data_IF_361700053956
#
_entry.id   IF_361700053956
#
_cell.length_a   1.000
_cell.length_b   1.000
_cell.length_c   1.000
_cell.angle_alpha   90.00
_cell.angle_beta   90.00
_cell.angle_gamma   90.00
#
_symmetry.space_group_name_H-M   'P 1'
#
loop_
_entity.id
_entity.type
_entity.pdbx_description
1 polymer ?
#
# COMPACT_ATOMS: atom_id res chain seq x y z
N UNK A 1 7.24 -4.92 -14.19
CA UNK A 1 5.68 -4.49 -13.26
C UNK A 1 5.61 -5.88 -12.95
N UNK A 2 5.35 -5.60 -11.34
CA UNK A 2 4.53 -6.01 -10.60
C UNK A 2 3.29 -6.86 -11.46
N UNK A 3 3.34 -8.43 -10.48
CA UNK A 3 2.29 -9.02 -11.27
C UNK A 3 0.57 -8.49 -10.87
N UNK A 4 0.00 -8.18 -12.16
CA UNK A 4 -1.53 -7.08 -11.51
C UNK A 4 -2.69 -7.51 -10.61
N UNK A 5 -2.52 -8.52 -10.42
CA UNK A 5 -3.26 -9.04 -9.02
C UNK A 5 -2.38 -8.87 -7.50
N UNK A 6 -1.52 -8.01 -7.81
CA UNK A 6 -0.92 -7.77 -6.15
C UNK A 6 -1.19 -6.52 -5.96
N UNK A 7 -1.13 -5.79 -4.69
CA UNK A 7 -1.43 -4.03 -5.18
C UNK A 7 -0.48 -3.87 -4.85
N UNK A 8 -0.34 -2.11 -5.07
CA UNK A 8 1.16 -1.59 -5.73
C UNK A 8 0.95 0.12 -4.38
N UNK A 9 1.83 0.48 -4.68
CA UNK A 9 2.05 1.75 -4.45
C UNK A 9 3.51 2.14 -4.79
N UNK A 10 3.26 3.91 -5.73
CA UNK A 10 4.22 4.40 -6.17
C UNK A 10 4.29 6.07 -5.62
N UNK A 11 5.76 6.08 -4.54
CA UNK A 11 5.66 7.31 -4.48
C UNK A 11 5.72 8.52 -5.46
N UNK A 12 4.93 9.50 -5.63
CA UNK A 12 4.53 10.53 -6.72
C UNK A 12 5.37 11.59 -6.70
N UNK A 13 4.94 12.59 -5.32
CA UNK A 13 6.00 13.70 -4.73
C UNK A 13 6.35 13.36 -3.63
N UNK A 14 7.52 14.53 -3.53
CA UNK A 14 7.78 14.83 -2.20
C UNK A 14 8.44 15.96 -2.07
N UNK A 15 8.55 17.63 -0.86
CA UNK A 15 8.82 18.29 -1.06
C UNK A 15 10.76 17.90 -0.73
N UNK A 16 11.30 18.96 -1.58
CA UNK A 16 12.18 19.23 -1.97
C UNK A 16 13.48 19.23 -0.74
N UNK A 17 14.09 18.79 -0.22
CA UNK A 17 15.80 19.28 0.73
C UNK A 17 14.86 19.23 2.02
N UNK A 18 13.84 17.61 2.19
CA UNK A 18 13.61 17.52 3.25
C UNK A 18 14.24 17.33 4.59
N UNK A 19 15.10 16.49 4.06
CA UNK A 19 16.11 16.07 5.44
C UNK A 19 16.97 17.55 5.92
N UNK A 20 17.68 18.47 5.21
CA UNK A 20 17.75 19.45 5.52
C UNK A 20 16.49 20.63 6.25
N UNK A 21 16.17 20.60 5.86
CA UNK A 21 14.39 21.36 6.32
C UNK A 21 13.88 20.64 8.12
N UNK A 22 14.40 19.23 8.06
CA UNK A 22 14.06 19.04 9.60
C UNK A 22 15.02 18.80 10.36
N UNK A 23 16.71 18.81 9.72
CA UNK A 23 17.45 18.88 10.72
C UNK A 23 17.44 20.45 11.21
N UNK A 24 16.97 21.62 9.91
CA UNK A 24 16.86 22.74 10.39
C UNK A 24 16.19 23.01 11.70
N UNK A 25 14.92 22.67 11.52
CA UNK A 25 14.05 22.73 12.24
C UNK A 25 13.81 22.27 13.57
N UNK A 26 14.94 21.00 13.86
CA UNK A 26 15.34 20.66 14.67
C UNK A 26 16.21 21.21 15.84
N UNK A 27 17.21 22.03 14.89
CA UNK A 27 18.63 22.61 15.38
C UNK A 27 17.81 23.78 15.65
N UNK A 28 16.68 24.76 15.14
CA UNK A 28 16.32 26.45 15.66
C UNK A 28 15.88 26.17 17.07
N UNK A 29 15.47 24.95 17.75
CA UNK A 29 15.10 25.04 18.73
C UNK A 29 15.86 25.35 20.34
N UNK A 30 16.94 25.49 19.31
CA UNK A 30 18.44 25.35 20.38
C UNK A 30 19.29 26.58 19.82
N UNK A 31 19.11 27.19 19.10
CA UNK A 31 19.79 28.15 18.49
C UNK A 31 19.40 29.14 18.70
N UNK A 32 20.61 30.31 18.71
CA UNK A 32 20.20 32.10 18.99
C UNK A 32 19.94 32.63 17.11
N UNK A 33 20.40 31.16 16.36
CA UNK A 33 20.18 32.07 14.79
C UNK A 33 18.94 31.83 14.24
N UNK A 34 18.46 32.32 13.33
CA UNK A 34 17.25 32.62 12.39
C UNK A 34 17.50 30.60 11.52
N UNK A 35 16.39 31.02 11.09
CA UNK A 35 16.19 29.61 10.58
C UNK A 35 16.68 29.54 8.89
N UNK A 36 17.27 30.55 8.17
CA UNK A 36 17.72 30.62 7.10
C UNK A 36 19.18 30.83 7.27
N UNK A 37 19.79 31.36 7.87
CA UNK A 37 21.18 31.03 8.38
C UNK A 37 21.40 29.80 8.76
N UNK A 38 20.35 29.13 9.87
CA UNK A 38 20.60 27.56 10.05
C UNK A 38 20.57 26.44 8.94
N UNK A 39 19.41 26.80 7.73
CA UNK A 39 19.23 26.22 6.80
C UNK A 39 20.73 26.54 6.16
N UNK A 40 21.29 27.68 5.44
CA UNK A 40 22.00 28.28 5.07
C UNK A 40 23.05 27.40 5.20
N UNK A 41 23.57 27.22 6.30
CA UNK A 41 25.00 26.86 7.31
C UNK A 41 25.11 25.09 7.48
N UNK A 42 23.67 24.56 6.68
CA UNK A 42 23.51 22.95 7.30
C UNK A 42 24.37 22.02 5.82
N UNK A 43 25.51 21.83 6.09
CA UNK A 43 25.80 20.67 5.36
C UNK A 43 25.25 19.10 5.47
N UNK A 44 25.49 18.41 4.28
CA UNK A 44 24.98 16.71 4.37
C UNK A 44 25.53 16.28 5.91
N UNK A 45 26.50 16.41 6.35
CA UNK A 45 27.04 15.70 7.82
C UNK A 45 26.28 15.89 8.40
N UNK A 46 26.05 17.44 9.17
CA UNK A 46 25.40 17.82 9.75
C UNK A 46 23.87 17.36 9.88
N UNK A 47 23.46 16.98 8.78
CA UNK A 47 21.80 17.09 8.42
C UNK A 47 21.96 15.21 8.93
N UNK A 48 22.68 14.81 8.61
CA UNK A 48 22.85 13.56 8.92
C UNK A 48 22.88 13.32 10.73
N UNK A 49 23.57 13.73 11.23
CA UNK A 49 23.55 13.93 12.76
C UNK A 49 22.93 14.40 13.04
N UNK A 50 21.91 15.09 12.60
CA UNK A 50 20.56 16.09 13.51
C UNK A 50 19.89 14.87 13.30
N UNK A 51 19.22 14.75 12.65
CA UNK A 51 17.83 13.48 12.05
C UNK A 51 18.77 12.09 12.87
N UNK A 52 19.74 11.87 12.89
CA UNK A 52 20.36 10.64 13.43
C UNK A 52 19.75 11.13 15.03
N UNK A 53 20.17 12.05 15.67
CA UNK A 53 19.53 12.39 16.82
C UNK A 53 18.43 12.76 17.35
N UNK A 54 17.47 13.07 16.49
CA UNK A 54 16.31 13.34 16.32
C UNK A 54 15.33 11.56 16.94
N UNK A 55 15.64 11.50 15.68
CA UNK A 55 15.50 9.66 15.54
C UNK A 55 15.60 9.02 17.20
N UNK A 56 16.92 9.07 17.20
CA UNK A 56 17.06 8.37 18.73
C UNK A 56 16.55 9.00 20.62
N UNK A 57 16.46 10.12 19.74
CA UNK A 57 15.62 10.98 21.05
C UNK A 57 13.96 10.76 21.35
N UNK A 58 13.89 10.53 20.03
CA UNK A 58 12.37 10.43 19.89
C UNK A 58 11.57 11.68 19.40
N UNK A 59 12.32 12.68 19.69
CA UNK A 59 12.09 13.68 18.47
C UNK A 59 11.19 14.26 17.33
N UNK A 60 9.87 13.43 17.43
CA UNK A 60 9.57 13.73 16.22
C UNK A 60 8.78 14.89 15.43
N UNK A 61 8.43 15.89 16.00
CA UNK A 61 7.60 16.78 15.52
C UNK A 61 8.49 17.54 14.65
N UNK A 62 10.07 17.59 14.54
CA UNK A 62 10.85 18.20 13.06
C UNK A 62 10.16 17.67 11.92
N UNK A 63 9.54 16.28 12.15
CA UNK A 63 9.46 15.27 10.90
C UNK A 63 8.15 16.22 10.15
N UNK A 64 7.46 16.55 10.99
CA UNK A 64 5.92 17.06 10.27
C UNK A 64 5.84 18.13 8.90
N UNK A 65 7.60 18.41 9.18
CA UNK A 65 7.65 20.07 7.92
C UNK A 65 7.82 19.31 6.99
N UNK A 66 7.46 17.81 6.42
CA UNK A 66 7.86 17.16 5.10
C UNK A 66 6.46 16.72 4.78
N UNK A 67 6.43 16.41 3.70
CA UNK A 67 4.84 15.81 2.97
C UNK A 67 5.29 14.84 1.65
N UNK A 68 5.21 13.79 1.55
CA UNK A 68 5.06 12.97 0.66
C UNK A 68 4.08 12.15 0.10
N UNK A 69 3.50 12.39 -0.97
CA UNK A 69 2.21 11.77 -1.43
C UNK A 69 2.77 10.66 -2.43
N UNK A 70 1.61 9.59 -2.45
CA UNK A 70 2.03 8.40 -3.29
C UNK A 70 0.45 8.04 -3.57
N UNK A 71 0.46 7.17 -4.70
CA UNK A 71 -0.17 6.42 -5.15
C UNK A 71 -0.61 4.79 -4.32
N UNK A 72 -1.76 4.78 -4.01
CA UNK A 72 -1.45 2.89 -3.95
C UNK A 72 -2.75 2.80 -4.63
N UNK A 73 -3.04 1.36 -5.37
CA UNK A 73 -4.04 0.17 -5.92
C UNK A 73 -4.11 -0.85 -4.97
N UNK A 74 -5.37 -0.84 -4.51
CA UNK A 74 -5.45 -2.09 -3.47
C UNK A 74 -6.59 -2.57 -3.40
N UNK A 75 -6.99 -3.68 -2.56
CA UNK A 75 -8.45 -3.90 -2.55
C UNK A 75 -9.03 -2.86 -1.52
N UNK A 76 -10.52 -2.45 -1.58
CA UNK A 76 -11.38 -1.86 -0.27
C UNK A 76 -10.79 -2.97 0.80
N UNK A 77 -10.87 -3.74 0.98
CA UNK A 77 -10.45 -4.02 2.46
C UNK A 77 -9.03 -3.43 3.09
N UNK A 78 -7.82 -2.99 2.11
CA UNK A 78 -6.47 -2.75 2.31
C UNK A 78 -7.03 -1.04 2.81
N UNK A 79 -8.22 -1.07 1.65
CA UNK A 79 -8.21 0.99 1.94
C UNK A 79 -8.57 1.45 3.05
N UNK A 80 -9.27 0.20 3.74
CA UNK A 80 -10.44 0.69 5.10
C UNK A 80 -9.56 0.52 6.36
N UNK A 81 -8.63 -0.09 6.22
CA UNK A 81 -7.42 0.01 6.99
C UNK A 81 -6.25 1.15 6.96
N UNK A 82 -6.25 1.55 5.73
CA UNK A 82 -5.35 2.76 5.42
C UNK A 82 -5.55 3.89 6.06
N UNK A 83 -7.35 4.47 5.47
CA UNK A 83 -7.82 5.09 5.93
C UNK A 83 -8.24 5.88 7.50
N UNK A 84 -7.80 4.60 8.12
CA UNK A 84 -7.70 4.71 9.90
C UNK A 84 -6.71 5.43 10.35
N UNK A 85 -5.28 5.81 8.98
CA UNK A 85 -4.39 6.96 9.76
C UNK A 85 -5.11 8.16 9.10
N UNK A 86 -5.44 8.79 10.88
CA UNK A 86 -6.06 10.47 10.37
C UNK A 86 -4.87 11.10 10.12
N UNK A 87 -4.17 11.33 10.30
CA UNK A 87 -2.89 12.52 9.85
C UNK A 87 -2.73 12.17 8.71
N UNK A 88 -3.37 12.39 7.62
CA UNK A 88 -2.87 12.15 6.27
C UNK A 88 -4.04 12.98 5.45
N UNK A 89 -3.93 13.25 3.88
CA UNK A 89 -4.92 13.01 2.75
C UNK A 89 -5.29 12.40 2.45
N UNK A 90 -6.36 12.23 2.19
CA UNK A 90 -6.68 10.69 1.18
C UNK A 90 -7.80 11.75 -0.41
N UNK A 91 -7.22 10.90 -1.18
CA UNK A 91 -8.56 10.90 -2.75
C UNK A 91 -9.00 9.80 -2.87
N UNK A 92 -10.05 8.82 -2.80
CA UNK A 92 -10.16 7.31 -3.39
C UNK A 92 -11.29 7.05 -4.87
N UNK A 93 -10.92 6.42 -5.28
CA UNK A 93 -11.56 6.34 -6.42
C UNK A 93 -13.21 5.77 -6.06
N UNK A 94 -14.29 6.48 -6.18
CA UNK A 94 -15.71 6.18 -5.98
C UNK A 94 -16.16 5.37 -7.18
N UNK A 95 -16.87 4.30 -6.27
CA UNK A 95 -17.62 3.44 -7.37
C UNK A 95 -18.84 3.94 -7.23
N UNK A 96 -19.18 5.20 -6.76
CA UNK A 96 -20.72 5.95 -6.89
C UNK A 96 -20.64 6.18 -8.64
N UNK A 97 -19.53 6.84 -9.32
CA UNK A 97 -19.33 7.53 -10.41
C UNK A 97 -18.56 6.70 -11.27
N UNK A 98 -17.67 5.56 -10.67
CA UNK A 98 -16.89 4.68 -11.55
C UNK A 98 -16.77 3.64 -11.77
N UNK A 99 -16.25 2.84 -12.49
CA UNK A 99 -16.67 1.57 -12.61
C UNK A 99 -15.54 1.21 -13.85
N UNK A 100 -14.40 1.75 -13.78
CA UNK A 100 -13.02 1.61 -14.86
C UNK A 100 -12.58 0.64 -14.46
N UNK A 101 -12.25 0.05 -13.78
CA UNK A 101 -11.70 -1.80 -13.30
C UNK A 101 -12.30 -2.56 -13.62
N UNK A 102 -13.91 -2.38 -13.37
CA UNK A 102 -14.33 -3.45 -14.21
C UNK A 102 -14.63 -3.57 -15.54
N UNK A 103 -14.62 -2.16 -16.10
CA UNK A 103 -14.71 -2.22 -17.16
C UNK A 103 -13.77 -2.78 -17.98
N UNK A 104 -12.36 -2.35 -17.73
CA UNK A 104 -11.09 -3.10 -18.54
C UNK A 104 -11.08 -5.00 -17.85
N UNK A 105 -12.10 -5.11 -16.83
CA UNK A 105 -12.70 -6.75 -16.90
C UNK A 105 -13.28 -7.18 -17.71
N UNK A 106 -13.96 -6.48 -18.12
CA UNK A 106 -14.92 -6.95 -19.10
C UNK A 106 -14.92 -6.49 -20.75
N UNK A 107 -14.23 -5.88 -21.28
CA UNK A 107 -13.15 -5.49 -22.13
C UNK A 107 -11.94 -6.66 -22.26
N UNK A 108 -10.78 -7.12 -21.23
CA UNK A 108 -10.85 -8.55 -21.16
C UNK A 108 -11.15 -9.39 -21.73
N UNK A 109 -12.11 -9.93 -20.92
CA UNK A 109 -13.51 -10.71 -21.36
C UNK A 109 -13.44 -11.13 -22.66
N UNK A 110 -13.78 -9.74 -23.14
CA UNK A 110 -14.40 -10.09 -24.64
C UNK A 110 -13.25 -10.13 -25.34
N UNK A 111 -11.89 -9.34 -25.54
CA UNK A 111 -10.86 -9.80 -26.08
C UNK A 111 -10.29 -11.43 -25.93
N UNK A 112 -10.62 -11.99 -24.88
CA UNK A 112 -10.32 -13.40 -24.38
C UNK A 112 -11.10 -14.36 -25.67
N UNK A 113 -12.59 -13.70 -25.28
CA UNK A 113 -13.57 -14.79 -26.58
C UNK A 113 -13.78 -14.03 -28.02
N UNK A 114 -12.88 -13.01 -28.40
CA UNK A 114 -13.19 -12.61 -29.97
C UNK A 114 -14.01 -11.90 -29.79
N UNK A 115 -14.52 -11.76 -29.03
CA UNK A 115 -15.96 -10.95 -28.96
C UNK A 115 -16.36 -9.54 -28.54
N UNK A 116 -15.57 -8.33 -28.94
CA UNK A 116 -15.31 -7.08 -28.95
C UNK A 116 -16.10 -6.38 -29.23
N UNK A 117 -16.42 -6.91 -30.64
CA UNK A 117 -18.41 -6.24 -31.26
C UNK A 117 -19.23 -6.51 -30.06
N UNK A 118 -19.41 -6.95 -29.01
CA UNK A 118 -20.00 -7.19 -27.77
C UNK A 118 -19.66 -6.18 -27.01
N UNK A 119 -18.72 -5.53 -26.89
CA UNK A 119 -18.05 -4.60 -25.69
C UNK A 119 -18.44 -3.36 -26.08
N UNK A 120 -19.31 -2.53 -25.42
CA UNK A 120 -19.89 -1.49 -25.14
C UNK A 120 -18.88 -0.40 -24.49
N UNK A 121 -18.03 0.34 -24.79
CA UNK A 121 -17.39 1.16 -23.85
C UNK A 121 -18.08 2.28 -23.47
N UNK A 122 -18.45 2.32 -21.91
CA UNK A 122 -18.56 3.17 -20.92
C UNK A 122 -20.67 3.03 -21.47
N UNK A 123 -20.93 2.08 -21.30
CA UNK A 123 -22.05 1.65 -21.22
C UNK A 123 -23.31 3.02 -19.96
N UNK A 124 -23.92 3.46 -20.94
CA UNK A 124 -25.04 4.38 -19.93
C UNK A 124 -26.78 4.32 -20.10
N UNK A 125 -26.92 2.70 -20.92
CA UNK A 125 -27.95 2.41 -21.04
C UNK A 125 -28.07 0.81 -20.96
N UNK A 126 -29.35 0.33 -20.81
CA UNK A 126 -29.56 -1.31 -19.94
C UNK A 126 -29.02 -2.08 -21.31
N UNK A 127 -29.14 -2.09 -21.94
CA UNK A 127 -28.74 -2.97 -23.43
C UNK A 127 -26.90 -2.90 -23.37
N UNK A 128 -26.41 -2.40 -23.02
CA UNK A 128 -25.06 -2.30 -22.98
C UNK A 128 -24.63 -2.86 -21.95
N UNK A 129 -25.35 -2.71 -20.69
CA UNK A 129 -25.04 -4.25 -19.63
C UNK A 129 -25.73 -5.13 -19.87
N UNK A 130 -26.63 -5.01 -20.45
CA UNK A 130 -26.96 -6.46 -20.88
C UNK A 130 -26.22 -7.62 -21.59
N UNK A 131 -25.06 -6.77 -22.52
CA UNK A 131 -24.36 -7.09 -23.46
C UNK A 131 -23.10 -7.77 -22.29
N UNK A 132 -22.61 -6.76 -21.53
CA UNK A 132 -21.83 -7.29 -20.65
C UNK A 132 -22.36 -8.26 -19.38
N UNK A 133 -23.31 -8.42 -19.62
CA UNK A 133 -23.65 -9.86 -18.89
C UNK A 133 -23.88 -10.61 -19.46
N UNK A 134 -24.21 -10.70 -21.14
CA UNK A 134 -23.94 -11.89 -22.30
C UNK A 134 -22.22 -12.30 -22.18
N UNK A 135 -21.31 -11.26 -22.09
CA UNK A 135 -19.95 -11.43 -22.52
C UNK A 135 -20.13 -12.14 -20.96
N UNK A 136 -19.86 -12.05 -19.68
CA UNK A 136 -19.48 -12.70 -18.68
C UNK A 136 -20.15 -14.06 -18.28
N UNK A 137 -21.77 -14.44 -19.25
CA UNK A 137 -21.77 -15.55 -19.08
C UNK A 137 -21.06 -16.82 -20.20
N UNK A 138 -21.20 -16.24 -21.57
CA UNK A 138 -20.51 -16.85 -22.47
C UNK A 138 -18.77 -17.25 -21.73
N UNK A 139 -18.50 -16.42 -21.00
CA UNK A 139 -17.17 -16.19 -20.46
C UNK A 139 -16.85 -17.28 -19.48
N UNK A 140 -17.60 -17.69 -18.69
CA UNK A 140 -18.11 -18.85 -17.44
C UNK A 140 -18.27 -19.78 -18.23
N UNK A 141 -18.98 -20.06 -19.04
CA UNK A 141 -19.37 -21.43 -19.69
C UNK A 141 -17.82 -21.43 -20.72
N UNK A 142 -17.66 -20.95 -21.11
CA UNK A 142 -16.41 -21.28 -21.97
C UNK A 142 -14.99 -22.55 -21.15
N UNK A 143 -14.86 -22.01 -19.86
CA UNK A 143 -14.09 -23.03 -18.71
C UNK A 143 -12.75 -22.22 -18.91
N UNK A 144 -12.54 -21.01 -18.88
CA UNK A 144 -10.96 -20.78 -19.28
C UNK A 144 -10.03 -21.32 -18.11
N UNK A 145 -8.74 -21.76 -18.51
CA UNK A 145 -7.62 -22.32 -17.57
C UNK A 145 -7.60 -21.21 -16.86
N UNK A 146 -6.64 -21.85 -15.89
CA UNK A 146 -6.43 -21.30 -14.76
C UNK A 146 -5.91 -19.42 -14.52
N UNK A 147 -4.42 -19.89 -15.37
CA UNK A 147 -4.39 -18.82 -15.59
C UNK A 147 -4.54 -17.55 -16.48
N UNK A 148 -5.19 -17.82 -17.63
CA UNK A 148 -5.92 -16.68 -18.14
C UNK A 148 -7.48 -16.23 -17.23
N UNK A 149 -7.93 -17.22 -16.08
CA UNK A 149 -8.93 -16.36 -15.20
C UNK A 149 -8.29 -15.82 -14.06
N UNK A 150 -6.95 -16.61 -13.79
CA UNK A 150 -6.23 -15.06 -12.86
C UNK A 150 -5.79 -14.01 -13.63
N UNK A 151 -5.50 -13.84 -14.92
CA UNK A 151 -5.26 -12.71 -15.49
C UNK A 151 -6.24 -11.46 -15.86
N UNK A 152 -7.83 -12.06 -16.01
CA UNK A 152 -8.76 -11.39 -16.05
C UNK A 152 -9.14 -10.95 -14.88
N UNK A 153 -9.13 -11.30 -14.26
CA UNK A 153 -9.40 -11.57 -12.62
C UNK A 153 -8.79 -10.37 -12.00
N UNK A 154 -7.45 -10.13 -12.01
CA UNK A 154 -6.08 -9.47 -11.51
C UNK A 154 -6.56 -7.87 -12.36
N UNK A 155 -7.48 -7.55 -13.34
CA UNK A 155 -7.94 -6.43 -14.23
C UNK A 155 -8.70 -5.83 -12.62
N UNK A 156 -9.39 -6.38 -12.10
CA UNK A 156 -10.74 -5.67 -11.40
C UNK A 156 -10.25 -5.81 -10.08
N UNK A 157 -9.35 -7.47 -9.23
CA UNK A 157 -9.35 -7.42 -8.54
C UNK A 157 -7.88 -8.06 -7.63
N UNK A 158 -7.39 -7.88 -6.73
CA UNK A 158 -6.37 -8.46 -5.66
C UNK A 158 -6.78 -9.62 -5.00
N UNK A 159 -5.87 -10.44 -5.81
CA UNK A 159 -6.01 -11.74 -5.78
C UNK A 159 -5.22 -12.14 -4.26
N UNK A 160 -5.44 -12.95 -3.50
CA UNK A 160 -4.76 -13.45 -2.17
C UNK A 160 -3.49 -14.27 -2.73
N UNK A 161 -2.16 -13.76 -1.75
CA UNK A 161 -1.21 -14.95 -2.10
C UNK A 161 -1.64 -16.56 -1.94
N UNK A 162 -2.50 -16.60 -0.85
CA UNK A 162 -2.81 -18.42 -1.16
C UNK A 162 -3.47 -18.91 -2.18
N UNK A 163 -4.39 -17.69 -2.40
CA UNK A 163 -5.65 -18.31 -3.82
C UNK A 163 -4.48 -18.69 -4.96
N UNK A 164 -3.54 -17.69 -5.11
CA UNK A 164 -2.60 -17.74 -6.12
C UNK A 164 -1.49 -19.17 -5.79
N UNK A 165 -1.42 -19.57 -5.20
CA UNK A 165 -0.22 -20.50 -4.51
C UNK A 165 -0.71 -21.89 -4.94
N UNK A 166 -2.04 -22.10 -3.95
CA UNK A 166 -3.10 -23.25 -4.30
C UNK A 166 -3.62 -22.95 -5.55
N UNK A 167 -3.54 -22.46 -6.83
CA UNK A 167 -4.58 -22.38 -7.76
C UNK A 167 -5.71 -22.47 -7.50
N UNK A 168 -6.49 -21.99 -6.31
CA UNK A 168 -8.13 -21.97 -6.17
C UNK A 168 -8.97 -21.17 -7.16
N UNK A 169 -9.13 -21.94 -8.27
CA UNK A 169 -10.14 -21.95 -9.00
C UNK A 169 -11.71 -21.08 -8.25
N UNK A 170 -12.23 -21.62 -7.71
CA UNK A 170 -14.02 -21.71 -7.24
C UNK A 170 -13.33 -20.11 -6.63
N UNK A 171 -12.64 -19.21 -6.24
CA UNK A 171 -12.30 -18.11 -5.35
C UNK A 171 -12.33 -17.19 -6.55
N UNK A 172 -11.68 -17.23 -7.52
CA UNK A 172 -12.13 -16.83 -8.93
C UNK A 172 -13.04 -16.95 -9.50
N UNK A 173 -13.40 -17.63 -9.50
CA UNK A 173 -15.23 -17.83 -10.30
C UNK A 173 -15.66 -16.91 -9.78
N UNK A 174 -16.20 -17.06 -8.54
CA UNK A 174 -16.47 -16.19 -7.29
C UNK A 174 -16.85 -15.07 -7.48
N UNK A 175 -15.47 -14.15 -7.81
CA UNK A 175 -15.28 -13.04 -8.02
C UNK A 175 -16.36 -12.27 -9.28
N UNK A 176 -15.83 -13.78 -10.72
CA UNK A 176 -16.29 -13.33 -11.97
C UNK A 176 -18.03 -13.32 -11.71
N UNK A 177 -18.84 -14.50 -10.83
CA UNK A 177 -20.26 -14.37 -10.60
C UNK A 177 -20.60 -13.44 -10.19
N UNK A 178 -19.55 -12.61 -9.35
CA UNK A 178 -20.09 -11.06 -8.18
C UNK A 178 -20.15 -10.06 -9.78
N UNK A 179 -19.58 -9.76 -10.52
CA UNK A 179 -19.34 -9.09 -11.59
C UNK A 179 -20.68 -9.37 -12.43
N UNK A 180 -20.78 -10.48 -12.92
CA UNK A 180 -22.11 -10.52 -13.51
C UNK A 180 -23.46 -10.36 -12.65
N UNK A 181 -23.44 -10.71 -11.24
CA UNK A 181 -24.49 -9.87 -10.73
C UNK A 181 -24.41 -8.92 -11.24
N UNK A 182 -23.77 -7.90 -10.40
CA UNK A 182 -23.46 -6.45 -10.38
C UNK A 182 -24.23 -5.80 -11.63
N UNK A 183 -23.86 -5.92 -13.06
CA UNK A 183 -24.52 -5.79 -14.08
C UNK A 183 -25.60 -6.47 -14.59
N UNK A 184 -25.97 -6.90 -13.98
CA UNK A 184 -27.39 -7.96 -14.05
C UNK A 184 -28.45 -6.91 -13.51
N UNK A 185 -28.14 -6.33 -12.26
CA UNK A 185 -28.77 -4.97 -11.52
C UNK A 185 -29.06 -3.78 -12.41
N UNK A 186 -28.06 -3.27 -13.03
CA UNK A 186 -27.37 -2.25 -13.69
C UNK A 186 -28.45 -2.31 -14.70
N UNK A 187 -28.59 -3.50 -15.39
CA UNK A 187 -29.04 -3.68 -16.86
C UNK A 187 -30.87 -3.47 -16.16
N UNK A 188 -31.03 -3.93 -15.19
CA UNK A 188 -32.82 -3.77 -14.06
C UNK A 188 -32.57 -2.04 -13.90
N UNK A 189 -31.83 -1.51 -13.80
CA UNK A 189 -32.03 0.18 -13.65
C UNK A 189 -31.78 0.53 -12.30
N UNK A 190 -30.82 -0.35 -11.41
CA UNK A 190 -30.33 -0.05 -10.01
C UNK A 190 -29.42 1.23 -10.33
N UNK A 191 -28.84 2.07 -9.47
CA UNK A 191 -27.59 2.80 -9.74
C UNK A 191 -26.34 2.19 -8.99
N UNK A 192 -25.22 2.69 -10.00
CA UNK A 192 -23.84 2.25 -9.26
C UNK A 192 -23.75 2.32 -7.70
N UNK A 193 -23.99 3.23 -7.33
CA UNK A 193 -23.80 3.11 -5.52
C UNK A 193 -25.15 1.97 -4.84
N UNK A 194 -26.33 1.39 -5.49
CA UNK A 194 -26.60 0.52 -4.87
C UNK A 194 -25.95 -1.05 -5.42
N UNK A 195 -25.75 -1.04 -6.56
CA UNK A 195 -25.33 -2.15 -7.44
C UNK A 195 -24.04 -2.70 -6.41
N UNK A 196 -23.27 -2.22 -6.47
CA UNK A 196 -21.88 -1.80 -5.58
C UNK A 196 -22.13 -2.69 -4.09
N UNK A 197 -22.69 -2.84 -3.89
CA UNK A 197 -23.35 -3.96 -2.47
C UNK A 197 -22.96 -5.19 -2.90
N UNK A 198 -23.22 -5.73 -4.18
CA UNK A 198 -23.00 -6.78 -4.45
C UNK A 198 -21.28 -7.18 -4.95
N UNK A 199 -20.85 -5.88 -5.04
CA UNK A 199 -19.22 -6.52 -5.09
C UNK A 199 -18.44 -6.69 -3.90
N UNK A 200 -17.46 -7.75 -4.11
CA UNK A 200 -16.58 -8.36 -3.47
C UNK A 200 -15.79 -7.31 -2.64
N UNK A 201 -15.09 -7.35 -1.35
CA UNK A 201 -14.06 -6.08 -0.94
C UNK A 201 -12.39 -6.63 -1.48
N UNK A 202 -12.37 -7.65 -2.47
CA UNK A 202 -11.26 -7.47 -2.89
C UNK A 202 -11.45 -6.65 -4.09
N UNK A 203 -12.27 -6.19 -4.94
CA UNK A 203 -12.65 -4.51 -6.10
C UNK A 203 -11.19 -4.03 -5.30
N UNK A 204 -10.64 -3.65 -6.95
CA UNK A 204 -9.30 -2.85 -6.69
C UNK A 204 -9.77 -1.57 -6.83
N UNK A 205 -9.28 -0.58 -5.91
CA UNK A 205 -9.48 0.86 -5.69
C UNK A 205 -7.91 1.69 -6.17
N UNK A 206 -8.04 2.46 -6.53
CA UNK A 206 -6.90 3.53 -6.27
C UNK A 206 -7.05 4.56 -5.47
N UNK A 207 -6.02 4.85 -4.59
CA UNK A 207 -5.91 6.14 -3.61
C UNK A 207 -4.98 7.05 -3.62
N UNK A 208 -5.36 8.17 -3.63
CA UNK A 208 -4.00 9.62 -3.51
C UNK A 208 -3.48 9.41 -2.07
N UNK A 209 -2.95 9.04 -1.75
CA UNK A 209 -2.17 9.45 -0.19
C UNK A 209 -1.36 10.76 0.33
N UNK A 210 -1.56 11.38 1.13
CA UNK A 210 -0.27 11.86 1.54
C UNK A 210 -0.15 12.31 2.91
N UNK A 211 1.09 11.84 3.40
CA UNK A 211 0.91 11.96 4.72
C UNK A 211 2.71 12.81 5.07
N UNK A 212 3.13 13.81 6.02
CA UNK A 212 4.07 13.83 6.79
C UNK A 212 5.13 12.77 7.23
N UNK A 213 6.55 12.86 7.16
CA UNK A 213 7.58 11.73 7.58
C UNK A 213 7.07 11.91 9.41
N UNK A 214 5.99 12.62 10.15
CA UNK A 214 5.70 12.39 11.74
C UNK A 214 5.17 10.77 11.30
N UNK A 215 3.95 11.38 10.39
CA UNK A 215 2.83 9.83 10.70
C UNK A 215 3.80 8.87 10.25
N UNK A 216 4.58 8.87 8.91
CA UNK A 216 5.03 7.91 8.37
C UNK A 216 5.70 6.72 9.52
N UNK A 217 6.54 7.68 10.18
CA UNK A 217 7.49 7.20 11.26
C UNK A 217 6.94 6.91 12.48
N UNK A 218 6.36 7.56 12.99
CA UNK A 218 5.56 6.95 14.16
C UNK A 218 4.23 6.22 14.34
N UNK A 219 3.46 6.15 13.19
CA UNK A 219 1.57 5.53 13.07
C UNK A 219 2.06 4.23 11.66
N UNK A 220 2.58 5.09 10.56
CA UNK A 220 1.91 4.17 9.35
C UNK A 220 2.87 3.03 9.07
N UNK A 221 4.25 3.35 9.36
CA UNK A 221 5.70 1.82 8.82
C UNK A 221 5.38 1.27 10.28
N UNK A 222 5.13 1.64 11.74
CA UNK A 222 5.47 1.13 12.63
C UNK A 222 4.40 0.02 12.94
N UNK A 223 3.18 0.17 12.39
CA UNK A 223 1.64 -0.29 12.44
C UNK A 223 1.61 -1.13 11.50
N UNK A 224 2.27 -1.00 10.47
CA UNK A 224 1.28 -1.56 8.81
C UNK A 224 2.85 -3.15 8.65
N UNK A 225 3.78 -2.56 9.18
CA UNK A 225 5.14 -3.45 8.60
C UNK A 225 4.93 -4.39 9.26
N UNK A 226 4.33 -4.68 10.65
CA UNK A 226 4.26 -5.76 11.58
C UNK A 226 3.43 -7.09 10.88
N UNK A 227 4.15 -7.98 11.32
CA UNK A 227 3.37 -9.64 11.42
C UNK A 227 1.77 -9.26 11.56
N UNK A 228 1.27 -8.90 12.66
CA UNK A 228 0.25 -9.11 13.13
C UNK A 228 -0.97 -7.83 12.12
N UNK A 229 -0.38 -6.55 11.34
CA UNK A 229 -1.25 -6.40 9.86
C UNK A 229 -1.38 -7.13 8.96
N UNK A 230 -2.44 -7.23 8.19
CA UNK A 230 -2.76 -7.83 7.17
C UNK A 230 -1.67 -7.89 6.19
N UNK A 231 -1.54 -9.05 5.63
CA UNK A 231 -0.81 -9.19 4.61
C UNK A 231 -0.33 -8.02 3.14
N UNK A 232 -2.00 -7.70 2.70
CA UNK A 232 -1.70 -6.38 1.99
C UNK A 232 -1.23 -5.07 1.77
N UNK A 233 -1.82 -4.41 3.07
CA UNK A 233 -1.50 -3.16 3.84
C UNK A 233 0.17 -3.40 4.09
N UNK A 234 0.80 -4.82 4.90
CA UNK A 234 1.88 -5.08 5.24
C UNK A 234 3.00 -4.63 3.83
N UNK A 235 2.31 -5.34 2.72
CA UNK A 235 3.10 -5.47 1.41
C UNK A 235 3.24 -4.10 0.95
N UNK A 236 2.52 -3.38 1.35
CA UNK A 236 1.83 -1.41 0.72
C UNK A 236 3.10 -1.22 1.45
N UNK A 237 3.17 -1.33 2.90
CA UNK A 237 3.87 -0.38 3.76
C UNK A 237 5.62 -1.17 3.41
N UNK A 238 5.77 -1.98 3.30
CA UNK A 238 7.19 -2.37 3.31
C UNK A 238 7.62 -1.87 1.25
N UNK A 239 7.15 -1.94 0.24
CA UNK A 239 7.14 -1.35 -0.67
C UNK A 239 7.05 0.45 -0.60
N UNK A 240 6.36 0.91 -0.09
CA UNK A 240 6.40 2.26 0.97
C UNK A 240 8.02 2.73 0.66
N UNK A 241 7.88 2.00 1.94
CA UNK A 241 9.35 2.06 2.81
C UNK A 241 10.94 2.01 1.95
N UNK A 242 10.61 0.74 0.96
CA UNK A 242 11.86 0.94 -0.29
C UNK A 242 11.80 2.54 -0.76
N UNK A 243 11.14 2.40 -1.52
CA UNK A 243 11.02 3.93 -1.92
C UNK A 243 11.67 5.02 -1.31
N UNK A 244 10.90 5.31 -0.31
CA UNK A 244 11.24 5.79 0.45
C UNK A 244 12.70 5.98 1.09
N UNK A 245 13.13 5.02 1.54
CA UNK A 245 15.16 4.72 1.30
C UNK A 245 15.30 4.96 -0.29
N UNK A 246 14.77 4.99 -0.82
CA UNK A 246 15.79 5.44 -2.14
C UNK A 246 16.02 6.62 -2.21
N UNK A 247 14.53 7.79 -1.85
CA UNK A 247 15.00 9.21 -1.94
C UNK A 247 15.56 10.45 -1.02
N UNK A 248 15.13 9.59 0.53
CA UNK A 248 15.99 10.01 1.78
C UNK A 248 15.83 9.38 2.17
N UNK A 249 17.31 8.17 2.46
CA UNK A 249 17.68 7.26 3.66
C UNK A 249 17.93 7.69 4.66
N UNK A 250 18.37 9.13 4.98
CA UNK A 250 18.86 9.69 5.92
C UNK A 250 17.85 9.85 7.37
N UNK A 251 16.54 9.67 6.43
CA UNK A 251 15.15 9.66 7.07
C UNK A 251 15.10 8.30 7.77
N UNK A 252 14.29 7.83 6.74
CA UNK A 252 13.90 6.10 6.74
C UNK A 252 15.36 4.89 7.07
N UNK A 253 16.06 5.12 7.00
CA UNK A 253 17.10 4.27 7.44
C UNK A 253 16.70 3.69 8.79
N UNK A 254 16.51 4.13 9.83
CA UNK A 254 16.29 3.62 10.93
C UNK A 254 15.00 3.14 11.63
N UNK A 255 13.84 3.34 9.59
CA UNK A 255 12.43 3.46 10.73
C UNK A 255 12.12 1.75 10.62
N UNK A 256 11.03 1.22 10.81
CA UNK A 256 10.35 -0.36 11.01
C UNK A 256 9.85 -0.22 11.59
N UNK A 257 8.92 -1.76 11.81
CA UNK A 257 7.86 -2.03 12.58
C UNK A 257 7.93 -1.78 14.01
N UNK A 258 7.21 -1.78 15.22
CA UNK A 258 7.14 -1.12 16.54
C UNK A 258 8.56 -1.61 17.37
N UNK A 259 9.04 -2.93 17.02
CA UNK A 259 9.99 -3.67 17.68
C UNK A 259 10.86 -2.85 17.20
N UNK A 260 11.91 -2.43 16.05
CA UNK A 260 12.85 -1.76 15.79
C UNK A 260 12.40 -0.30 16.54
N UNK A 261 11.40 0.11 16.41
CA UNK A 261 11.08 1.76 16.70
C UNK A 261 11.43 1.82 18.70
N UNK A 262 10.91 0.63 19.12
CA UNK A 262 11.38 0.62 20.49
C UNK A 262 12.90 0.50 20.93
N UNK A 263 13.35 -0.35 20.12
CA UNK A 263 14.77 -1.13 20.46
C UNK A 263 15.94 -0.31 20.16
N UNK A 264 15.34 1.19 19.21
CA UNK A 264 16.38 2.58 18.70
C UNK A 264 16.22 3.21 19.83
N UNK A 265 15.15 3.26 20.81
CA UNK A 265 14.79 4.28 21.87
C UNK A 265 15.75 3.93 22.98
N UNK A 266 16.19 2.48 23.37
CA UNK A 266 16.67 2.05 24.68
C UNK A 266 18.23 1.95 24.15
N UNK A 267 18.69 1.58 22.92
CA UNK A 267 19.92 0.98 22.68
C UNK A 267 21.09 2.44 22.45
N UNK A 268 22.16 2.26 22.64
CA UNK A 268 23.08 3.10 22.59
C UNK A 268 23.37 3.67 21.40
N UNK A 269 23.47 3.17 20.39
CA UNK A 269 24.23 3.04 18.95
C UNK A 269 22.46 2.64 17.93
N UNK A 270 22.35 3.19 17.31
CA UNK A 270 21.14 3.14 16.42
C UNK A 270 21.78 1.97 14.84
N UNK A 271 20.64 1.16 15.01
CA UNK A 271 21.17 -0.27 13.84
C UNK A 271 20.26 0.43 12.87
N UNK A 272 20.40 0.39 11.32
CA UNK A 272 19.70 0.57 10.10
C UNK A 272 18.55 -0.77 10.44
N UNK A 273 17.27 -0.64 9.75
CA UNK A 273 16.87 -1.96 8.94
C UNK A 273 17.44 -2.85 8.44
N UNK A 274 17.83 -2.22 7.72
CA UNK A 274 18.76 -3.27 6.82
C UNK A 274 19.51 -4.45 7.52
N UNK A 275 20.50 -3.57 8.50
CA UNK A 275 21.13 -4.26 9.51
C UNK A 275 20.42 -5.23 10.39
N UNK A 276 19.44 -5.00 10.73
CA UNK A 276 18.41 -5.85 11.38
C UNK A 276 18.18 -7.04 10.28
N UNK A 277 17.54 -6.73 9.24
CA UNK A 277 17.02 -8.18 8.26
C UNK A 277 18.55 -9.06 7.96
N UNK A 278 19.28 -8.11 7.62
CA UNK A 278 20.77 -9.19 7.57
C UNK A 278 21.06 -9.95 8.87
N UNK A 279 20.83 -9.51 10.02
CA UNK A 279 21.23 -10.18 11.40
C UNK A 279 22.64 -9.71 11.55
N UNK A 280 22.54 -8.23 10.78
CA UNK A 280 24.58 -7.47 11.68
C UNK A 280 24.33 -6.93 12.94
N UNK A 281 23.01 -7.12 13.40
CA UNK A 281 22.98 -6.13 14.63
C UNK A 281 21.24 -7.38 15.39
N UNK A 282 21.62 -6.81 16.72
CA UNK A 282 20.49 -7.82 17.92
C UNK A 282 19.69 -7.04 18.34
N UNK A 283 18.56 -7.32 18.73
CA UNK A 283 17.78 -6.72 19.66
C UNK A 283 18.22 -6.51 21.15
N UNK A 284 18.23 -5.82 21.52
CA UNK A 284 18.32 -4.80 23.40
C UNK A 284 16.84 -5.23 24.11
N UNK A 285 15.70 -5.10 23.28
CA UNK A 285 14.63 -5.35 23.85
C UNK A 285 14.28 -6.99 24.42
N UNK A 286 13.59 -7.23 25.49
CA UNK A 286 13.05 -8.30 25.43
C UNK A 286 12.12 -8.83 25.27
N UNK A 287 11.41 -8.32 24.42
CA UNK A 287 10.26 -8.76 23.96
C UNK A 287 9.65 -7.69 22.96
N UNK A 288 9.34 -8.01 21.87
CA UNK A 288 8.42 -6.75 21.45
C UNK A 288 6.71 -6.22 21.70
N UNK A 289 6.39 -4.90 21.31
CA UNK A 289 4.99 -4.78 21.94
C UNK A 289 3.61 -5.74 21.48
N UNK A 290 3.79 -6.61 20.34
CA UNK A 290 3.18 -7.92 20.01
C UNK A 290 3.09 -9.13 21.28
N UNK A 291 4.28 -9.08 22.08
CA UNK A 291 4.67 -10.23 22.80
C UNK A 291 5.56 -11.18 21.66
N UNK A 292 6.12 -10.47 20.89
CA UNK A 292 7.51 -11.83 20.68
C UNK A 292 8.50 -11.98 21.64
N UNK A 293 8.78 -12.64 21.96
CA UNK A 293 10.04 -12.91 22.76
C UNK A 293 11.47 -12.44 21.71
N UNK A 294 12.52 -11.86 22.03
CA UNK A 294 13.92 -11.40 21.62
C UNK A 294 14.33 -12.18 20.99
N UNK A 295 14.51 -13.39 20.44
CA UNK A 295 15.05 -14.84 19.94
C UNK A 295 14.21 -15.00 18.62
N UNK A 296 12.59 -14.96 18.77
CA UNK A 296 11.86 -14.15 17.69
C UNK A 296 11.84 -13.52 16.65
N UNK A 297 12.24 -11.77 17.33
CA UNK A 297 11.66 -10.92 16.53
C UNK A 297 12.52 -10.97 15.31
N UNK A 298 13.91 -11.02 15.10
CA UNK A 298 14.53 -11.26 13.87
C UNK A 298 13.88 -11.97 12.48
N UNK A 299 13.49 -13.57 13.08
CA UNK A 299 12.49 -13.97 12.38
C UNK A 299 11.54 -13.42 11.98
N UNK A 300 10.80 -12.99 12.61
CA UNK A 300 9.71 -12.18 12.56
C UNK A 300 9.90 -11.24 11.36
N UNK A 301 11.27 -10.36 11.40
CA UNK A 301 11.21 -9.00 10.70
C UNK A 301 11.68 -9.53 9.11
N UNK A 302 12.20 -10.93 9.32
CA UNK A 302 12.56 -11.46 7.72
C UNK A 302 11.40 -11.89 7.02
N UNK A 303 10.03 -12.47 7.87
CA UNK A 303 9.18 -13.34 7.50
C UNK A 303 8.14 -12.13 6.98
N UNK A 304 8.54 -11.02 7.31
CA UNK A 304 6.96 -9.69 6.82
C UNK A 304 7.68 -8.96 5.64
N UNK A 305 9.29 -9.09 5.64
CA UNK A 305 9.68 -8.00 4.50
C UNK A 305 9.51 -8.42 3.24
N UNK A 306 9.34 -10.26 3.86
CA UNK A 306 9.49 -10.84 1.56
C UNK A 306 7.80 -10.43 0.95
N UNK A 307 7.83 -10.53 -0.04
CA UNK A 307 6.89 -11.13 -0.90
C UNK A 307 6.17 -11.70 -0.54
N UNK A 308 5.25 -11.72 -0.06
CA UNK A 308 4.01 -12.62 0.18
C UNK A 308 3.57 -13.78 -0.62
N UNK A 309 3.79 -13.37 -1.77
CA UNK A 309 3.51 -13.97 -3.15
C UNK A 309 4.94 -15.25 -3.50
N UNK A 310 6.01 -15.27 -3.07
CA UNK A 310 7.23 -15.71 -3.38
C UNK A 310 7.43 -16.87 -2.43
N UNK A 311 7.60 -18.04 -2.40
CA UNK A 311 7.76 -19.11 -1.36
C UNK A 311 8.97 -18.89 -0.08
#
# INVERSE_FOLDING_TARGET
>A
MDAPYKPSVKLLFYLSDVPKIIASAGKMTLSHRDVATIFGSMDDTKVVEWIRELVRRGHTSPFEHSIYVFEVVCSRVASHQIVRHRIAGYTQLSQRYSENFLRLFVKSIASYLGREDLYVDSPRNREGYKSYVHLINIFIDSGPEYDTLLDIVSTAFIVPPNVVKNRDRSFLESLVVAVGRYYDVLAKGYTYEDARFLLPQAIKTRLLVSMNARELIESFLPLRMCIRAQWEIRYIAWNLWRQLMEIHPDIFRYIGPRCIHIDSRVRKNLCSLDEYLDGRCSFEISRCPELVDREAISQCLKTTSRDPYEP
#
